data_IF_732926111828
#
_entry.id   IF_732926111828
#
_cell.length_a   1.000
_cell.length_b   1.000
_cell.length_c   1.000
_cell.angle_alpha   90.00
_cell.angle_beta   90.00
_cell.angle_gamma   90.00
#
_symmetry.space_group_name_H-M   'P 1'
#
loop_
_entity.id
_entity.type
_entity.pdbx_description
1 polymer ?
#
# COMPACT_ATOMS: atom_id res chain seq x y z
N UNK A 1 5.11 -18.57 36.53
CA UNK A 1 4.86 -17.40 35.95
C UNK A 1 3.50 -16.88 35.23
N UNK A 2 2.66 -16.47 35.51
CA UNK A 2 1.32 -15.83 34.75
C UNK A 2 1.72 -15.32 33.61
N UNK A 3 1.91 -15.42 32.34
CA UNK A 3 2.14 -13.92 31.36
C UNK A 3 1.04 -13.25 31.66
N UNK A 4 1.08 -12.07 32.16
CA UNK A 4 0.23 -11.12 32.20
C UNK A 4 0.84 -9.90 31.21
N UNK A 5 -0.36 -9.45 30.35
CA UNK A 5 -0.20 -8.28 29.08
C UNK A 5 -0.74 -7.02 30.02
N UNK A 6 0.09 -6.89 30.62
CA UNK A 6 0.35 -5.16 30.90
C UNK A 6 0.25 -4.21 30.04
N UNK A 7 -0.30 -3.97 29.18
CA UNK A 7 -0.05 -2.55 28.22
C UNK A 7 -1.60 -1.94 28.03
N UNK A 8 -2.15 -2.28 28.07
CA UNK A 8 -3.68 -1.84 27.82
C UNK A 8 -4.52 -1.17 29.31
N UNK A 9 -4.01 -0.18 29.49
CA UNK A 9 -4.49 1.12 30.34
C UNK A 9 -4.01 1.79 30.77
N UNK A 10 -4.21 2.82 30.01
CA UNK A 10 -4.22 4.54 30.35
C UNK A 10 -4.30 5.53 29.17
N UNK A 11 -4.56 5.24 27.87
CA UNK A 11 -4.68 6.50 26.91
C UNK A 11 -5.94 5.73 26.28
N UNK A 12 -6.92 6.54 25.74
CA UNK A 12 -7.86 6.45 24.66
C UNK A 12 -6.68 5.67 22.95
N UNK A 13 -6.23 4.31 23.37
CA UNK A 13 -5.74 3.64 22.17
C UNK A 13 -6.27 3.97 20.96
N UNK A 14 -6.04 4.87 20.06
CA UNK A 14 -6.38 4.75 18.34
C UNK A 14 -6.58 3.07 18.00
N UNK A 15 -8.31 3.11 17.77
CA UNK A 15 -8.15 2.09 17.34
C UNK A 15 -8.41 1.98 15.63
N UNK A 16 -7.42 1.00 15.07
CA UNK A 16 -6.78 1.13 13.55
C UNK A 16 -7.41 -0.43 13.21
N UNK A 17 -8.15 -1.33 13.91
CA UNK A 17 -8.60 -2.33 13.56
C UNK A 17 -9.30 -2.68 12.08
N UNK A 18 -10.33 -1.52 11.76
CA UNK A 18 -10.72 -1.28 10.38
C UNK A 18 -9.93 -0.63 9.08
N UNK A 19 -8.90 0.25 8.87
CA UNK A 19 -8.08 0.52 8.56
C UNK A 19 -7.05 -0.60 8.54
N UNK A 20 -6.61 -1.16 9.20
CA UNK A 20 -5.64 -2.51 9.30
C UNK A 20 -5.93 -3.41 8.60
N UNK A 21 -7.43 -3.93 8.75
CA UNK A 21 -8.06 -4.96 8.17
C UNK A 21 -8.56 -4.48 6.49
N UNK A 22 -8.50 -3.23 5.65
CA UNK A 22 -9.00 -3.14 4.69
C UNK A 22 -7.35 -2.93 4.17
N UNK A 23 -6.30 -2.39 4.78
CA UNK A 23 -4.98 -2.52 4.07
C UNK A 23 -4.61 -4.13 4.38
N UNK A 24 -4.74 -5.42 5.18
CA UNK A 24 -4.50 -6.24 4.20
C UNK A 24 -5.03 -6.86 3.21
N UNK A 25 -6.88 -6.71 3.33
CA UNK A 25 -7.63 -6.65 1.79
C UNK A 25 -6.55 -6.52 0.57
N UNK A 26 -6.16 -5.02 0.88
CA UNK A 26 -5.21 -4.75 -0.36
C UNK A 26 -3.94 -5.02 -0.84
N UNK A 27 -3.34 -5.37 0.07
CA UNK A 27 -2.01 -5.95 0.32
C UNK A 27 -2.29 -7.87 -0.59
N UNK A 28 -3.42 -8.57 -0.10
CA UNK A 28 -3.76 -9.43 -0.85
C UNK A 28 -4.45 -9.69 -2.14
N UNK A 29 -4.94 -8.37 -2.73
CA UNK A 29 -5.15 -8.15 -4.39
C UNK A 29 -4.09 -7.94 -4.60
N UNK A 30 -3.01 -6.93 -4.19
CA UNK A 30 -1.90 -6.97 -5.01
C UNK A 30 -1.20 -8.11 -5.17
N UNK A 31 -1.00 -9.42 -3.95
CA UNK A 31 -0.61 -10.13 -3.94
C UNK A 31 -1.10 -10.99 -5.16
N UNK A 32 -2.46 -11.19 -5.15
CA UNK A 32 -2.40 -11.94 -6.46
C UNK A 32 -2.36 -11.81 -8.03
N UNK A 33 -2.10 -10.12 -8.15
CA UNK A 33 -1.61 -9.83 -9.10
C UNK A 33 -0.10 -9.65 -9.55
N UNK A 34 0.68 -9.92 -8.20
CA UNK A 34 1.90 -10.28 -7.84
C UNK A 34 1.58 -12.00 -9.08
N UNK A 35 1.06 -13.10 -8.39
CA UNK A 35 0.87 -13.88 -8.79
C UNK A 35 0.57 -14.34 -10.09
N UNK A 36 -0.80 -13.53 -10.55
CA UNK A 36 -1.01 -13.99 -12.10
C UNK A 36 0.33 -12.84 -13.00
N UNK A 37 1.14 -11.62 -12.70
CA UNK A 37 2.24 -11.39 -13.59
C UNK A 37 2.86 -12.41 -13.80
N UNK A 38 3.49 -13.35 -12.44
CA UNK A 38 4.12 -14.20 -12.22
C UNK A 38 4.38 -15.45 -13.18
N UNK A 39 3.11 -15.74 -13.18
CA UNK A 39 2.58 -16.83 -13.74
C UNK A 39 2.40 -16.61 -15.56
N UNK A 40 1.97 -15.22 -15.63
CA UNK A 40 2.18 -14.49 -17.16
C UNK A 40 3.50 -14.82 -18.03
N UNK A 41 4.67 -14.38 -17.07
CA UNK A 41 6.24 -14.24 -17.39
C UNK A 41 6.38 -16.15 -17.78
N UNK A 42 6.06 -16.93 -16.72
CA UNK A 42 6.28 -17.94 -16.64
C UNK A 42 5.91 -18.67 -17.87
N UNK A 43 4.55 -18.05 -18.64
CA UNK A 43 3.83 -18.39 -19.92
C UNK A 43 4.78 -18.23 -21.42
N UNK A 44 5.06 -16.57 -20.93
CA UNK A 44 5.70 -16.00 -21.82
C UNK A 44 7.26 -16.81 -22.49
N UNK A 45 7.61 -17.71 -21.99
CA UNK A 45 8.62 -18.46 -22.38
C UNK A 45 8.14 -19.67 -22.88
N UNK A 46 7.01 -19.95 -22.95
CA UNK A 46 6.26 -21.41 -23.73
C UNK A 46 5.38 -20.58 -24.50
N UNK A 47 5.26 -21.38 -26.04
CA UNK A 47 4.81 -20.78 -27.32
C UNK A 47 3.19 -21.12 -26.83
N UNK A 48 2.39 -20.42 -25.96
CA UNK A 48 0.94 -20.42 -25.69
C UNK A 48 0.23 -19.18 -26.30
N UNK A 49 -0.55 -19.26 -27.07
CA UNK A 49 -1.43 -17.73 -27.48
C UNK A 49 -2.16 -17.57 -26.49
N UNK A 50 -2.06 -16.11 -25.68
CA UNK A 50 -3.34 -15.51 -24.92
C UNK A 50 -4.09 -15.16 -25.76
N UNK A 51 -5.33 -15.35 -25.53
CA UNK A 51 -6.76 -14.54 -25.66
C UNK A 51 -6.25 -13.57 -26.60
N UNK A 52 -6.53 -13.21 -27.83
CA UNK A 52 -6.91 -12.00 -28.39
C UNK A 52 -7.42 -10.63 -27.69
N UNK A 53 -8.04 -10.88 -26.36
CA UNK A 53 -8.58 -9.82 -25.90
C UNK A 53 -7.22 -9.64 -24.89
N UNK A 54 -6.47 -9.69 -24.21
CA UNK A 54 -5.48 -9.42 -23.37
C UNK A 54 -4.14 -8.53 -24.69
N UNK A 55 -4.78 -7.37 -25.14
CA UNK A 55 -4.10 -6.55 -25.83
C UNK A 55 -2.75 -5.65 -25.14
N UNK A 56 -2.78 -5.73 -24.20
CA UNK A 56 -1.55 -5.41 -23.54
C UNK A 56 -0.75 -5.84 -22.06
N UNK A 57 0.05 -6.86 -23.24
CA UNK A 57 0.99 -6.93 -22.15
C UNK A 57 2.10 -6.17 -21.57
N UNK A 58 2.36 -5.80 -20.61
CA UNK A 58 3.24 -5.05 -19.84
C UNK A 58 4.43 -5.04 -20.85
N UNK A 59 5.52 -3.61 -21.09
CA UNK A 59 6.51 -3.83 -21.59
C UNK A 59 7.55 -4.09 -20.69
N UNK A 60 7.17 -4.21 -19.21
CA UNK A 60 8.06 -4.07 -18.26
C UNK A 60 7.93 -4.74 -17.48
N UNK A 61 8.04 -6.15 -17.37
CA UNK A 61 7.28 -6.84 -16.55
C UNK A 61 8.46 -7.37 -14.99
N UNK A 62 9.34 -6.69 -15.28
CA UNK A 62 10.48 -7.31 -14.58
C UNK A 62 10.30 -5.62 -13.06
N UNK A 63 9.63 -4.69 -13.69
CA UNK A 63 9.77 -3.26 -13.09
C UNK A 63 8.19 -3.14 -12.35
N UNK A 64 6.83 -3.60 -13.64
CA UNK A 64 6.02 -4.23 -12.83
C UNK A 64 5.84 -5.08 -11.11
N UNK A 65 6.48 -6.04 -11.36
CA UNK A 65 6.65 -6.77 -10.05
C UNK A 65 7.20 -6.12 -9.33
N UNK A 66 8.72 -5.27 -9.51
CA UNK A 66 8.96 -4.54 -8.22
C UNK A 66 8.39 -3.61 -7.59
N UNK A 67 7.31 -2.59 -8.71
CA UNK A 67 6.29 -1.44 -8.71
C UNK A 67 5.17 -2.20 -6.87
N UNK A 68 4.91 -3.17 -7.76
CA UNK A 68 3.47 -3.97 -7.02
C UNK A 68 4.20 -4.44 -5.63
N UNK A 69 5.39 -4.81 -5.68
CA UNK A 69 6.22 -5.37 -4.34
C UNK A 69 6.52 -3.90 -3.37
N UNK A 70 6.95 -2.83 -3.84
CA UNK A 70 6.94 -1.87 -3.13
C UNK A 70 5.89 -1.48 -2.26
N UNK A 71 4.27 -1.45 -3.04
CA UNK A 71 3.17 -1.59 -2.54
C UNK A 71 3.38 -1.86 -1.27
N UNK A 72 3.53 -3.64 -0.93
CA UNK A 72 3.23 -4.21 -0.28
C UNK A 72 4.33 -3.70 1.00
N UNK A 73 5.62 -3.24 0.80
CA UNK A 73 6.74 -3.15 1.65
C UNK A 73 6.08 -1.77 2.33
N UNK A 74 5.56 -0.45 1.99
CA UNK A 74 4.81 0.84 2.33
C UNK A 74 3.90 -0.14 3.34
N UNK A 75 2.84 -0.40 2.95
CA UNK A 75 1.91 -1.26 4.07
C UNK A 75 2.71 -1.85 5.06
N UNK A 76 3.52 -2.73 4.91
CA UNK A 76 4.61 -3.61 5.89
C UNK A 76 4.87 -2.45 6.85
N UNK A 77 5.46 -1.16 6.04
CA UNK A 77 6.23 -0.22 7.00
C UNK A 77 5.15 0.79 7.94
N UNK A 78 3.93 0.91 7.30
CA UNK A 78 2.34 1.55 8.06
C UNK A 78 2.47 0.38 9.26
N UNK A 79 2.17 -0.33 9.36
CA UNK A 79 1.84 -1.27 10.29
C UNK A 79 2.53 -1.57 11.50
N UNK A 80 4.42 -1.14 11.11
CA UNK A 80 5.28 -1.15 12.54
C UNK A 80 5.33 0.03 12.62
N UNK A 81 5.31 1.20 12.05
CA UNK A 81 4.85 2.49 12.94
C UNK A 81 3.72 2.60 14.02
N UNK A 82 2.34 1.89 13.40
CA UNK A 82 1.23 1.97 13.92
C UNK A 82 1.32 1.36 15.63
N UNK A 83 2.33 0.19 15.22
CA UNK A 83 2.48 -0.65 16.82
C UNK A 83 3.72 0.36 17.42
N UNK A 84 4.49 0.76 17.00
CA UNK A 84 5.32 1.63 17.81
C UNK A 84 5.47 3.18 18.01
N UNK A 85 3.72 3.65 17.40
CA UNK A 85 3.35 5.28 17.63
C UNK A 85 2.29 4.91 19.09
N UNK A 86 1.48 3.77 19.03
CA UNK A 86 0.99 3.45 20.05
C UNK A 86 1.61 3.27 21.22
N UNK A 87 2.57 2.69 21.23
CA UNK A 87 3.16 2.61 22.76
C UNK A 87 3.53 4.31 23.13
N UNK A 88 3.80 4.55 22.51
CA UNK A 88 4.44 6.18 22.70
C UNK A 88 3.47 7.22 22.43
N UNK A 89 2.96 7.06 22.17
CA UNK A 89 1.35 7.84 22.00
C UNK A 89 1.70 9.01 21.15
N UNK A 90 2.79 9.19 20.46
CA UNK A 90 3.21 10.13 19.54
C UNK A 90 2.75 9.69 17.78
N UNK A 91 2.25 10.17 16.90
CA UNK A 91 1.94 9.72 15.53
C UNK A 91 2.40 10.49 14.66
N UNK A 92 3.70 11.51 14.99
CA UNK A 92 4.40 12.70 14.19
C UNK A 92 4.78 12.05 12.59
N UNK A 93 5.44 10.99 13.14
CA UNK A 93 5.98 9.68 12.42
C UNK A 93 5.40 9.46 11.09
N UNK A 94 4.27 8.61 11.98
CA UNK A 94 3.69 7.91 11.22
C UNK A 94 2.76 8.28 10.45
N UNK A 95 1.95 9.71 10.98
CA UNK A 95 1.43 10.67 9.47
C UNK A 95 2.22 11.57 8.83
N UNK A 96 3.75 11.48 9.33
CA UNK A 96 4.40 12.01 7.96
C UNK A 96 5.03 10.48 6.86
N UNK A 97 5.19 9.56 7.57
CA UNK A 97 5.14 8.47 6.59
C UNK A 97 3.80 7.93 5.65
N UNK A 98 3.05 8.08 5.62
CA UNK A 98 1.55 8.07 5.21
C UNK A 98 1.66 9.08 4.38
N UNK A 99 1.61 10.45 4.34
CA UNK A 99 1.57 11.74 3.34
C UNK A 99 2.50 11.39 2.21
N UNK A 100 4.01 10.72 2.38
CA UNK A 100 4.46 10.54 2.06
C UNK A 100 4.50 9.35 0.63
N UNK A 101 3.80 8.20 1.52
CA UNK A 101 3.04 6.86 0.91
C UNK A 101 1.61 7.42 -0.44
N UNK A 102 1.17 8.48 -0.08
CA UNK A 102 0.22 9.34 -0.55
C UNK A 102 0.40 9.58 -1.66
N UNK A 103 1.70 10.86 -1.54
CA UNK A 103 2.17 11.37 -2.70
C UNK A 103 2.53 10.37 -3.57
N UNK A 104 3.68 9.50 -3.47
CA UNK A 104 3.94 8.08 -3.98
C UNK A 104 2.62 7.58 -5.29
N UNK A 105 1.84 7.10 -3.87
CA UNK A 105 0.88 6.59 -4.91
C UNK A 105 -0.22 7.53 -5.67
N UNK A 106 -0.17 8.40 -5.30
CA UNK A 106 -0.65 9.72 -6.94
C UNK A 106 -0.25 10.35 -7.32
N UNK A 107 1.28 9.79 -7.15
CA UNK A 107 2.29 9.99 -8.49
C UNK A 107 2.03 8.46 -9.58
N UNK A 108 2.01 7.53 -8.90
CA UNK A 108 1.53 6.25 -9.87
C UNK A 108 0.45 6.30 -10.76
N UNK A 109 -0.50 7.07 -10.38
CA UNK A 109 -1.72 6.91 -10.71
C UNK A 109 -1.67 7.86 -11.99
N UNK A 110 -0.57 8.38 -12.09
CA UNK A 110 -0.43 9.33 -13.65
C UNK A 110 0.63 9.67 -14.48
N UNK A 111 0.78 9.80 -15.22
CA UNK A 111 1.96 9.93 -16.22
C UNK A 111 2.81 11.17 -15.50
N UNK A 112 4.15 10.59 -15.20
CA UNK A 112 4.66 11.45 -14.72
C UNK A 112 6.15 11.09 -15.25
N UNK A 113 7.01 11.85 -15.90
CA UNK A 113 8.28 11.33 -17.14
C UNK A 113 9.49 11.91 -15.91
N UNK A 114 9.65 12.61 -15.02
CA UNK A 114 10.62 12.75 -13.80
C UNK A 114 10.91 11.22 -13.46
N UNK A 115 9.83 10.82 -12.31
CA UNK A 115 9.59 9.69 -11.99
C UNK A 115 9.94 8.35 -12.90
N UNK A 116 9.17 8.67 -14.06
CA UNK A 116 9.60 7.54 -15.11
C UNK A 116 11.40 7.19 -15.10
N UNK A 117 12.29 8.45 -15.57
CA UNK A 117 13.66 8.31 -15.20
C UNK A 117 14.30 7.96 -14.23
N UNK A 118 13.49 8.64 -13.11
CA UNK A 118 14.25 8.10 -11.56
C UNK A 118 14.08 6.60 -11.39
N UNK A 119 12.91 5.95 -11.53
CA UNK A 119 12.61 4.54 -11.35
C UNK A 119 13.22 4.19 -12.52
N UNK A 120 13.20 4.32 -13.61
CA UNK A 120 13.90 3.34 -14.76
C UNK A 120 12.75 2.47 -15.39
N UNK A 121 11.70 3.12 -15.10
CA UNK A 121 10.40 2.36 -15.71
C UNK A 121 9.04 3.29 -15.24
N UNK A 122 8.10 2.97 -15.68
CA UNK A 122 6.93 3.68 -15.64
C UNK A 122 5.91 3.14 -14.97
N UNK A 123 5.50 3.57 -13.90
CA UNK A 123 4.57 3.08 -12.79
C UNK A 123 3.27 3.30 -12.90
N UNK A 124 3.09 4.42 -13.81
CA UNK A 124 1.62 4.82 -14.46
C UNK A 124 1.29 3.68 -14.81
N UNK A 125 2.15 2.77 -15.84
CA UNK A 125 1.32 1.69 -16.91
C UNK A 125 1.32 0.60 -16.11
N UNK A 126 2.26 0.28 -14.67
CA UNK A 126 1.86 -0.99 -14.08
C UNK A 126 0.39 -0.54 -12.93
N UNK A 127 -0.17 0.46 -12.89
CA UNK A 127 -1.26 0.76 -12.17
C UNK A 127 -2.44 1.11 -13.19
N UNK A 128 -2.22 1.53 -14.27
CA UNK A 128 -3.40 1.98 -14.93
C UNK A 128 -3.72 0.61 -16.12
N UNK A 129 -2.88 -0.53 -15.60
CA UNK A 129 -3.05 -1.78 -16.59
C UNK A 129 -4.52 -2.42 -16.51
N UNK A 130 -5.11 -2.60 -17.63
CA UNK A 130 -6.70 -2.81 -17.47
C UNK A 130 -7.05 -4.25 -16.62
N UNK A 131 -6.03 -5.08 -16.81
CA UNK A 131 -5.92 -6.38 -16.42
C UNK A 131 -5.03 -6.41 -14.93
N UNK A 132 -4.72 -5.36 -14.57
CA UNK A 132 -4.19 -5.63 -12.92
C UNK A 132 -5.32 -4.46 -12.33
N UNK A 133 -6.52 -3.56 -12.69
CA UNK A 133 -7.57 -3.33 -12.63
C UNK A 133 -8.52 -3.37 -11.92
N UNK A 134 -9.05 -5.15 -11.34
CA UNK A 134 -9.60 -5.71 -10.52
C UNK A 134 -8.75 -6.27 -9.46
N UNK A 135 -7.66 -5.91 -9.33
CA UNK A 135 -6.70 -6.49 -8.01
C UNK A 135 -5.77 -5.29 -7.56
N UNK A 136 -5.36 -3.78 -7.82
CA UNK A 136 -5.09 -3.15 -7.42
C UNK A 136 -5.54 -1.86 -7.61
N UNK A 137 -6.09 -1.16 -6.58
CA UNK A 137 -7.02 0.06 -6.48
C UNK A 137 -6.17 0.96 -5.12
N UNK A 138 -5.18 1.88 -5.41
CA UNK A 138 -4.20 2.96 -5.05
C UNK A 138 -5.43 4.07 -4.45
N UNK A 139 -6.59 3.86 -5.22
CA UNK A 139 -7.61 5.36 -4.38
C UNK A 139 -7.72 4.77 -3.22
N UNK A 140 -8.32 3.28 -3.15
CA UNK A 140 -8.79 2.66 -2.17
C UNK A 140 -7.92 2.99 -1.14
N UNK A 141 -6.93 2.28 -1.54
CA UNK A 141 -5.53 2.63 -0.74
C UNK A 141 -5.41 3.97 0.05
N UNK A 142 -5.35 4.97 -0.80
CA UNK A 142 -5.11 6.51 -0.36
C UNK A 142 -6.23 6.72 0.73
N UNK A 143 -7.28 5.94 0.06
CA UNK A 143 -8.84 6.55 1.08
C UNK A 143 -8.80 5.87 2.89
N UNK A 144 -7.64 4.63 2.47
CA UNK A 144 -7.53 3.92 3.94
C UNK A 144 -6.13 4.69 4.51
N UNK A 145 -5.30 5.31 3.94
CA UNK A 145 -4.21 5.70 4.35
C UNK A 145 -4.65 7.40 5.38
N UNK A 146 -5.36 7.84 4.51
CA UNK A 146 -6.06 9.40 5.09
C UNK A 146 -6.74 9.00 6.51
N UNK A 147 -7.82 7.64 6.37
CA UNK A 147 -8.43 7.81 7.42
C UNK A 147 -7.46 7.47 8.75
N UNK A 148 -6.06 6.75 8.15
CA UNK A 148 -5.74 6.80 9.51
C UNK A 148 -4.90 8.10 9.72
N UNK A 149 -4.43 8.86 9.48
CA UNK A 149 -3.96 10.30 9.21
C UNK A 149 -5.28 11.13 10.22
N UNK A 150 -6.80 11.00 9.56
CA UNK A 150 -7.51 11.47 10.31
C UNK A 150 -7.77 11.23 11.93
N UNK A 151 -7.78 10.21 12.16
CA UNK A 151 -8.09 9.44 13.74
C UNK A 151 -6.26 10.07 14.32
N UNK A 152 -5.24 9.90 13.47
CA UNK A 152 -3.98 10.25 14.92
C UNK A 152 -4.40 11.68 15.34
N UNK A 153 -4.66 12.82 13.66
CA UNK A 153 -4.89 13.90 14.23
C UNK A 153 -5.97 14.41 14.96
N UNK A 154 -7.23 13.57 15.19
CA UNK A 154 -8.25 13.67 16.52
C UNK A 154 -7.86 13.27 18.03
N UNK A 155 -7.03 12.34 17.37
CA UNK A 155 -6.19 12.19 18.98
C UNK A 155 -5.33 13.10 19.77
N UNK A 156 -4.62 14.03 18.63
CA UNK A 156 -3.70 15.05 18.73
C UNK A 156 -4.57 15.90 19.66
N UNK A 157 -5.52 16.43 19.35
CA UNK A 157 -6.66 17.57 19.62
C UNK A 157 -7.19 17.19 20.88
N UNK A 158 -7.67 16.25 21.26
CA UNK A 158 -8.77 15.76 21.90
C UNK A 158 -7.12 15.95 23.52
N UNK A 159 -5.96 15.58 23.34
CA UNK A 159 -4.83 15.43 24.52
C UNK A 159 -4.95 17.73 24.76
N UNK A 160 -5.03 17.77 23.87
CA UNK A 160 -4.94 19.28 24.06
C UNK A 160 -5.83 20.18 25.52
N UNK A 161 -7.21 19.59 25.21
CA UNK A 161 -8.46 20.38 25.91
C UNK A 161 -8.62 19.46 27.22
N UNK A 162 -8.11 18.61 27.49
CA UNK A 162 -8.05 17.88 28.72
C UNK A 162 -6.71 18.06 29.47
#
# INVERSE_FOLDING_TARGET
MEFKPDLAASNPSIDFTNELAQLLLFTGEVGVAIQQFSAYRGNLNNNFSFPSDIEEISQQPALDLMFLSDVISKVSGINRLIRGCIEINNYKELINYLNKTIELYKAYSRPNEQLKEALKGDPYKTFSNTYLKGFVDLDFAISILEAIISKCEQNNVGAKTA
#
